data_IF_999337373727
#
_entry.id   IF_999337373727
#
_cell.length_a   1.000
_cell.length_b   1.000
_cell.length_c   1.000
_cell.angle_alpha   90.00
_cell.angle_beta   90.00
_cell.angle_gamma   90.00
#
_symmetry.space_group_name_H-M   'P 1'
#
loop_
_entity.id
_entity.type
_entity.pdbx_description
1 polymer ?
#
# COMPACT_ATOMS: atom_id res chain seq x y z
N UNK A 1 4.17 -25.24 -1.32
CA UNK A 1 4.70 -24.47 -2.57
C UNK A 1 4.66 -22.80 -2.49
N UNK A 2 5.57 -22.44 -1.66
CA UNK A 2 6.02 -21.13 -1.02
C UNK A 2 4.86 -20.19 -1.49
N UNK A 3 4.09 -19.42 -0.49
CA UNK A 3 3.24 -18.15 -1.07
C UNK A 3 4.07 -16.39 -1.14
N UNK A 4 5.18 -17.13 -0.86
CA UNK A 4 6.12 -15.56 -1.62
C UNK A 4 6.11 -15.50 -3.33
N UNK A 5 6.00 -16.97 -3.99
CA UNK A 5 5.90 -16.41 -5.41
C UNK A 5 4.95 -16.02 -5.99
N UNK A 6 3.35 -16.20 -4.78
CA UNK A 6 2.01 -15.33 -5.79
C UNK A 6 2.17 -14.07 -5.34
N UNK A 7 2.70 -13.22 -4.31
CA UNK A 7 3.02 -11.95 -4.41
C UNK A 7 3.87 -11.15 -5.09
N UNK A 8 5.06 -12.13 -5.42
CA UNK A 8 6.35 -11.66 -6.47
C UNK A 8 5.59 -11.50 -7.90
N UNK A 9 4.63 -12.31 -8.52
CA UNK A 9 4.06 -12.84 -9.59
C UNK A 9 3.42 -11.44 -9.87
N UNK A 10 2.42 -11.11 -8.63
CA UNK A 10 1.26 -10.35 -8.98
C UNK A 10 2.50 -8.48 -9.28
N UNK A 11 3.35 -8.31 -8.30
CA UNK A 11 4.46 -7.20 -8.42
C UNK A 11 5.51 -7.23 -9.46
N UNK A 12 5.24 -8.25 -9.92
CA UNK A 12 5.80 -8.54 -11.24
C UNK A 12 5.05 -8.13 -12.36
N UNK A 13 3.95 -8.18 -12.34
CA UNK A 13 3.08 -8.00 -13.88
C UNK A 13 3.57 -6.18 -13.67
N UNK A 14 3.05 -5.56 -12.45
CA UNK A 14 3.45 -4.08 -12.37
C UNK A 14 5.26 -3.85 -12.53
N UNK A 15 5.92 -4.42 -12.34
CA UNK A 15 7.25 -3.96 -12.25
C UNK A 15 8.20 -4.40 -14.27
N UNK A 16 7.22 -5.04 -14.86
CA UNK A 16 7.76 -5.08 -16.17
C UNK A 16 8.06 -3.96 -16.74
N UNK A 17 8.50 -2.73 -16.14
CA UNK A 17 9.33 -1.71 -16.74
C UNK A 17 10.88 -1.93 -15.96
N UNK A 18 11.72 -2.18 -16.53
CA UNK A 18 13.35 -2.39 -16.74
C UNK A 18 13.78 -1.53 -14.99
N UNK A 19 14.00 -2.14 -13.91
CA UNK A 19 14.73 -1.45 -13.21
C UNK A 19 16.13 -0.98 -14.02
N UNK A 20 16.14 0.52 -14.15
CA UNK A 20 17.72 0.66 -14.53
C UNK A 20 18.43 1.17 -13.41
N UNK A 21 19.45 0.57 -13.46
CA UNK A 21 20.62 0.41 -12.01
C UNK A 21 21.06 1.55 -11.73
N UNK A 22 20.29 2.22 -10.79
CA UNK A 22 20.39 3.73 -10.65
C UNK A 22 22.12 3.60 -9.44
N UNK A 23 22.70 4.21 -10.34
CA UNK A 23 23.95 4.52 -9.92
C UNK A 23 23.86 5.50 -8.99
N UNK A 24 23.81 6.14 -7.78
CA UNK A 24 23.75 6.82 -6.51
C UNK A 24 24.67 8.37 -7.27
N UNK A 25 24.13 9.23 -7.62
CA UNK A 25 24.81 10.78 -7.51
C UNK A 25 24.19 11.02 -6.58
N UNK A 26 24.98 11.67 -6.19
CA UNK A 26 24.79 12.69 -4.31
C UNK A 26 24.53 13.77 -5.18
N UNK A 27 23.45 14.16 -5.41
CA UNK A 27 23.22 15.55 -5.69
C UNK A 27 22.61 16.20 -4.40
N UNK A 28 23.26 17.18 -4.43
CA UNK A 28 23.25 18.14 -3.13
C UNK A 28 21.60 18.53 -3.30
N UNK A 29 20.60 17.71 -1.90
CA UNK A 29 19.52 18.46 -2.19
C UNK A 29 19.35 19.87 -2.05
N UNK A 30 18.80 20.62 -2.61
CA UNK A 30 18.34 22.30 -2.79
C UNK A 30 17.01 22.18 -2.04
N UNK A 31 17.33 22.82 -0.72
CA UNK A 31 16.14 22.60 0.07
C UNK A 31 15.56 24.15 -0.29
N UNK A 32 14.19 23.94 -0.55
CA UNK A 32 12.96 24.95 -1.10
C UNK A 32 11.60 24.34 -1.25
N UNK A 33 10.48 24.59 -1.08
CA UNK A 33 9.18 24.57 -1.54
C UNK A 33 8.93 24.55 -2.82
N UNK A 34 8.83 22.95 -3.26
CA UNK A 34 8.78 22.77 -4.75
C UNK A 34 6.94 22.59 -4.99
N UNK A 35 6.65 23.25 -5.62
CA UNK A 35 5.49 23.03 -6.45
C UNK A 35 5.27 22.86 -7.94
N UNK A 36 4.87 21.26 -7.83
CA UNK A 36 4.90 20.91 -9.07
C UNK A 36 3.50 20.82 -9.87
N UNK A 37 3.05 21.47 -11.14
CA UNK A 37 2.08 21.40 -11.86
C UNK A 37 2.23 20.17 -13.32
N UNK A 38 2.28 19.06 -13.01
CA UNK A 38 2.52 18.25 -13.94
C UNK A 38 1.25 17.49 -14.65
N UNK A 39 1.30 17.87 -15.96
CA UNK A 39 0.23 16.94 -16.67
C UNK A 39 0.90 16.29 -17.40
N UNK A 40 2.24 15.75 -17.23
CA UNK A 40 2.63 14.64 -18.16
C UNK A 40 3.62 13.74 -16.93
N UNK A 41 4.00 12.28 -17.25
CA UNK A 41 4.76 11.99 -16.60
C UNK A 41 6.60 11.80 -16.73
N UNK A 42 6.82 13.53 -16.85
CA UNK A 42 8.46 13.54 -16.47
C UNK A 42 8.56 13.62 -15.48
N UNK A 43 10.14 12.39 -15.29
CA UNK A 43 10.97 11.94 -13.44
C UNK A 43 11.49 13.50 -13.57
N UNK A 44 10.87 14.12 -12.69
CA UNK A 44 11.76 15.14 -11.55
C UNK A 44 13.29 14.56 -10.90
N UNK A 45 14.08 15.27 -11.31
CA UNK A 45 14.86 15.11 -10.22
C UNK A 45 14.79 15.19 -8.77
N UNK A 46 16.31 14.34 -8.20
CA UNK A 46 16.02 13.98 -7.08
C UNK A 46 15.23 14.86 -6.03
N UNK A 47 14.63 15.39 -5.71
CA UNK A 47 13.82 16.78 -4.72
C UNK A 47 12.62 16.29 -4.29
N UNK A 48 12.33 16.97 -3.29
CA UNK A 48 11.60 16.63 -2.25
C UNK A 48 10.13 17.69 -2.79
N UNK A 49 9.04 16.73 -3.26
CA UNK A 49 7.69 18.26 -3.75
C UNK A 49 6.94 17.93 -2.42
N UNK A 50 6.55 19.13 -2.35
CA UNK A 50 5.38 19.66 -1.09
C UNK A 50 3.79 19.71 -1.17
N UNK A 51 3.74 20.38 -2.83
CA UNK A 51 2.43 19.96 -3.31
C UNK A 51 2.65 19.93 -4.74
N UNK A 52 1.86 18.86 -5.69
CA UNK A 52 1.97 18.16 -6.52
C UNK A 52 0.11 17.89 -7.22
N UNK A 53 -0.07 19.06 -8.03
CA UNK A 53 -0.97 18.65 -9.07
C UNK A 53 -0.70 18.56 -10.39
N UNK A 54 -1.60 17.08 -10.78
CA UNK A 54 -1.54 17.01 -11.92
C UNK A 54 -2.26 15.55 -12.33
N UNK A 55 -2.30 15.35 -13.59
CA UNK A 55 -2.92 14.31 -14.39
C UNK A 55 -2.38 13.10 -14.25
N UNK A 56 -0.75 12.61 -15.00
CA UNK A 56 0.09 11.71 -14.46
C UNK A 56 1.48 12.20 -13.89
N UNK A 57 1.69 11.71 -12.76
CA UNK A 57 2.76 12.01 -11.81
C UNK A 57 3.83 10.95 -11.72
N UNK A 58 5.07 11.95 -11.64
CA UNK A 58 6.18 11.10 -11.52
C UNK A 58 6.96 11.58 -10.47
N UNK A 59 6.95 11.85 -9.42
CA UNK A 59 7.90 12.64 -8.60
C UNK A 59 8.91 11.62 -7.76
N UNK A 60 9.97 12.23 -7.10
CA UNK A 60 10.63 11.73 -6.79
C UNK A 60 10.60 11.13 -5.10
N UNK A 61 9.98 11.97 -3.94
CA UNK A 61 9.50 11.96 -3.07
C UNK A 61 8.51 13.24 -2.73
N UNK A 62 7.62 12.62 -2.12
CA UNK A 62 6.02 13.84 -1.50
C UNK A 62 6.21 13.53 0.07
N UNK A 63 6.55 15.01 0.46
CA UNK A 63 6.11 15.64 1.90
C UNK A 63 5.24 16.33 1.94
N UNK A 64 4.02 16.67 1.60
CA UNK A 64 2.76 17.34 1.97
C UNK A 64 1.40 16.75 0.86
N UNK A 65 0.95 17.61 0.17
CA UNK A 65 -0.20 16.66 -0.48
C UNK A 65 0.32 17.10 -1.95
N UNK A 66 -0.89 15.48 -2.57
CA UNK A 66 -0.34 15.12 -4.29
C UNK A 66 -1.77 14.69 -4.43
N UNK A 67 -2.47 15.50 -5.35
CA UNK A 67 -3.76 15.57 -5.94
C UNK A 67 -3.18 15.48 -7.53
N UNK A 68 -3.88 14.20 -7.87
CA UNK A 68 -3.34 13.77 -9.25
C UNK A 68 -5.33 12.96 -10.19
N UNK A 69 -5.20 13.70 -11.21
CA UNK A 69 -6.73 13.26 -11.83
C UNK A 69 -6.59 11.46 -12.37
N UNK A 70 -5.35 11.46 -12.53
CA UNK A 70 -5.01 9.37 -13.08
C UNK A 70 -4.63 8.85 -11.87
N UNK A 71 -3.20 8.97 -12.24
CA UNK A 71 -1.87 8.25 -10.97
C UNK A 71 -0.78 9.13 -10.81
N UNK A 72 -0.63 8.89 -9.80
CA UNK A 72 0.76 9.48 -8.59
C UNK A 72 1.97 8.48 -8.66
N UNK A 73 2.89 8.73 -9.05
CA UNK A 73 3.99 7.57 -9.07
C UNK A 73 4.93 8.14 -7.92
N UNK A 74 5.31 8.19 -6.71
CA UNK A 74 6.43 8.11 -5.35
C UNK A 74 7.53 7.21 -5.54
N UNK A 75 8.27 8.11 -6.23
CA UNK A 75 9.70 6.67 -6.24
C UNK A 75 10.05 6.20 -5.07
N UNK A 76 9.97 7.09 -4.10
CA UNK A 76 10.91 6.90 -2.60
C UNK A 76 9.65 7.03 -1.48
N UNK A 77 9.76 7.83 -1.34
CA UNK A 77 9.08 8.06 0.21
C UNK A 77 7.80 8.87 0.22
N UNK A 78 6.69 9.08 0.85
CA UNK A 78 5.63 9.56 0.81
C UNK A 78 4.98 10.08 1.69
N UNK A 79 5.05 11.32 2.59
CA UNK A 79 4.31 11.43 3.82
C UNK A 79 3.27 12.85 3.61
N UNK A 80 2.24 12.62 4.23
CA UNK A 80 0.90 13.17 3.95
C UNK A 80 -0.19 12.83 2.95
N UNK A 81 -0.55 13.56 2.61
CA UNK A 81 -1.89 13.17 1.37
C UNK A 81 -1.93 13.01 0.25
N UNK A 82 -2.35 12.16 -0.13
CA UNK A 82 -2.01 11.22 -1.89
C UNK A 82 -3.48 11.16 -2.63
N UNK A 83 -3.66 12.01 -3.12
CA UNK A 83 -5.37 11.54 -3.68
C UNK A 83 -4.79 11.22 -5.03
N UNK A 84 -5.21 9.82 -6.14
CA UNK A 84 -5.54 9.88 -7.44
C UNK A 84 -6.41 9.25 -7.99
N UNK A 85 -6.58 9.37 -8.95
CA UNK A 85 -8.15 8.68 -9.25
C UNK A 85 -8.29 7.43 -10.04
N UNK A 86 -7.46 6.90 -10.37
CA UNK A 86 -7.13 5.20 -10.43
C UNK A 86 -5.95 4.88 -9.06
N UNK A 87 -4.77 5.03 -9.29
CA UNK A 87 -3.26 4.36 -8.59
C UNK A 87 -2.45 5.36 -7.72
N UNK A 88 -2.22 5.22 -6.29
CA UNK A 88 -1.49 5.77 -5.88
C UNK A 88 -0.30 5.27 -5.38
N UNK A 89 0.80 5.01 -6.43
CA UNK A 89 2.29 4.23 -6.00
C UNK A 89 3.26 4.70 -5.46
N UNK A 90 3.59 4.59 -4.54
CA UNK A 90 5.05 4.83 -3.48
C UNK A 90 6.10 3.92 -3.43
N UNK A 91 6.93 3.99 -4.07
CA UNK A 91 8.04 3.03 -4.32
C UNK A 91 8.78 1.91 -2.86
N UNK A 92 9.02 3.00 -1.90
CA UNK A 92 9.25 2.80 -0.66
C UNK A 92 7.80 2.73 0.61
N UNK A 93 8.09 3.53 1.02
CA UNK A 93 7.48 3.68 2.47
C UNK A 93 6.26 5.05 2.44
N UNK A 94 4.88 4.75 2.83
CA UNK A 94 4.04 5.28 2.61
C UNK A 94 3.78 5.65 4.12
N UNK A 95 3.33 7.08 4.13
CA UNK A 95 3.06 7.43 6.19
C UNK A 95 1.80 8.78 5.17
N UNK A 96 0.84 8.31 6.17
CA UNK A 96 -0.61 9.85 6.46
C UNK A 96 -1.45 8.94 5.44
N UNK A 97 -2.28 9.82 4.53
CA UNK A 97 -3.39 9.24 4.11
C UNK A 97 -3.47 9.07 2.41
N UNK A 98 -3.65 8.28 1.92
CA UNK A 98 -3.40 7.55 0.26
C UNK A 98 -5.01 7.43 0.06
N UNK A 99 -5.38 7.96 -0.79
CA UNK A 99 -6.88 7.65 -1.63
C UNK A 99 -6.32 7.13 -3.29
N UNK A 100 -6.54 6.35 -3.39
CA UNK A 100 -6.48 5.78 -4.84
C UNK A 100 -8.34 5.00 -5.56
N UNK A 101 -8.40 5.48 -6.44
CA UNK A 101 -9.89 5.11 -6.69
C UNK A 101 -9.96 3.88 -7.07
N UNK A 102 -8.59 3.10 -8.10
CA UNK A 102 -8.71 1.55 -7.99
C UNK A 102 -7.19 1.09 -7.25
N UNK A 103 -6.09 1.82 -6.48
CA UNK A 103 -5.36 0.74 -6.43
C UNK A 103 -4.26 1.62 -4.99
N UNK A 104 -4.07 1.36 -4.10
CA UNK A 104 -2.98 2.09 -3.54
C UNK A 104 -1.85 0.76 -3.03
N UNK A 105 -0.13 1.15 -3.21
CA UNK A 105 0.71 0.16 -3.65
C UNK A 105 2.26 1.38 -2.90
N UNK A 106 2.25 0.42 -1.74
CA UNK A 106 3.35 0.92 -0.98
C UNK A 106 4.76 -0.32 -1.07
N UNK A 107 5.39 0.10 -1.78
CA UNK A 107 6.68 -1.10 -1.82
C UNK A 107 7.11 -1.90 -0.84
N UNK A 108 6.77 -0.66 -0.01
CA UNK A 108 7.67 -0.78 1.39
C UNK A 108 6.27 -1.14 2.87
N UNK A 109 6.60 -0.28 3.89
CA UNK A 109 5.72 -0.18 4.78
C UNK A 109 5.00 0.72 4.53
N UNK A 110 3.34 0.80 4.71
CA UNK A 110 2.25 1.95 4.53
C UNK A 110 2.00 2.31 6.21
N UNK A 111 2.08 3.37 6.69
CA UNK A 111 1.50 3.89 8.04
C UNK A 111 0.52 4.98 7.58
N UNK A 112 -0.44 4.47 8.47
CA UNK A 112 -1.90 5.66 8.52
C UNK A 112 -3.30 4.85 8.02
N UNK A 113 -3.29 6.05 6.46
CA UNK A 113 -5.10 5.47 6.51
C UNK A 113 -4.66 5.33 4.57
N UNK A 114 -5.09 4.19 4.48
CA UNK A 114 -5.50 3.39 2.75
C UNK A 114 -6.37 3.20 2.21
N UNK A 115 -6.99 4.28 1.47
CA UNK A 115 -8.57 4.01 0.73
C UNK A 115 -8.25 3.96 -1.12
N UNK A 116 -9.03 2.50 -1.33
CA UNK A 116 -9.29 2.23 -2.33
C UNK A 116 -10.19 1.72 -2.93
N UNK A 117 -10.47 1.57 -4.27
CA UNK A 117 -11.83 0.68 -4.75
C UNK A 117 -11.64 -0.62 -5.22
N UNK A 118 -10.55 -0.97 -5.58
CA UNK A 118 -10.05 -2.24 -5.23
C UNK A 118 -9.37 -2.58 -4.23
N UNK A 119 -8.27 -2.13 -4.36
CA UNK A 119 -6.95 -2.97 -3.41
C UNK A 119 -6.07 -1.93 -2.89
N UNK A 120 -5.42 -2.16 -1.90
CA UNK A 120 -4.47 -1.54 -0.83
C UNK A 120 -3.30 -2.81 -0.74
N UNK A 121 -1.93 -2.45 -1.32
CA UNK A 121 -0.97 -3.36 -0.72
C UNK A 121 0.06 -2.70 -0.38
N UNK A 122 0.53 -3.15 0.59
CA UNK A 122 2.15 -2.73 1.23
C UNK A 122 3.12 -3.94 1.23
N UNK A 123 4.10 -3.48 0.45
CA UNK A 123 5.31 -4.62 0.20
C UNK A 123 5.66 -5.36 1.74
N UNK A 124 6.12 -4.39 2.57
CA UNK A 124 6.54 -4.30 4.33
C UNK A 124 5.21 -4.66 4.96
N UNK A 125 5.02 -3.69 6.03
CA UNK A 125 4.13 -3.61 7.62
C UNK A 125 3.04 -2.48 7.16
N UNK A 126 2.05 -3.12 7.36
CA UNK A 126 0.50 -1.89 7.14
C UNK A 126 0.22 -1.93 8.51
N UNK A 127 0.32 -0.71 8.76
CA UNK A 127 -0.16 -0.10 9.91
C UNK A 127 -0.83 1.20 9.80
N UNK A 128 -1.88 1.11 10.64
CA UNK A 128 -3.11 2.28 10.87
C UNK A 128 -4.50 1.81 10.10
N UNK A 129 -5.08 2.06 9.12
CA UNK A 129 -6.47 2.10 8.77
C UNK A 129 -6.44 1.33 7.06
N UNK A 130 -6.78 0.39 6.58
CA UNK A 130 -7.40 -0.05 5.35
C UNK A 130 -7.91 -0.50 5.41
N UNK A 131 -8.95 0.26 3.98
CA UNK A 131 -9.83 -0.33 3.64
C UNK A 131 -10.04 -0.43 1.96
N UNK A 132 -10.47 -1.63 1.32
CA UNK A 132 -10.52 -1.92 0.08
C UNK A 132 -11.87 -2.56 -0.42
N UNK A 133 -12.73 -1.97 -2.07
CA UNK A 133 -13.52 -3.07 -2.16
C UNK A 133 -13.00 -4.41 -2.77
N UNK A 134 -12.51 -5.06 -2.98
CA UNK A 134 -11.55 -6.16 -2.33
C UNK A 134 -10.63 -6.69 -1.93
N UNK A 135 -9.44 -6.42 -1.56
CA UNK A 135 -8.67 -6.85 -0.66
C UNK A 135 -7.45 -5.48 -0.38
N UNK A 136 -7.03 -6.35 0.94
CA UNK A 136 -5.57 -5.56 1.40
C UNK A 136 -4.71 -6.81 1.73
N UNK A 137 -3.18 -6.26 0.99
CA UNK A 137 -2.37 -7.03 1.15
C UNK A 137 -1.29 -6.30 2.07
N UNK A 138 -0.94 -6.57 3.18
CA UNK A 138 0.64 -6.50 3.68
C UNK A 138 1.48 -7.79 3.50
N UNK A 139 2.65 -7.45 3.36
CA UNK A 139 3.92 -8.46 2.63
C UNK A 139 3.79 -9.00 3.79
N UNK A 140 3.81 -8.62 5.48
CA UNK A 140 4.54 -8.98 6.51
C UNK A 140 3.61 -8.85 7.70
N UNK A 141 3.63 -7.84 8.15
CA UNK A 141 2.29 -7.26 9.31
C UNK A 141 1.44 -6.13 8.64
N UNK A 142 0.22 -7.18 9.23
CA UNK A 142 -1.23 -5.82 9.26
C UNK A 142 -0.94 -5.23 10.72
N UNK A 143 -1.35 -4.36 10.72
CA UNK A 143 -1.20 -3.83 12.16
C UNK A 143 -2.95 -2.80 12.26
N UNK A 144 -3.36 -2.82 12.69
CA UNK A 144 -4.60 -1.71 13.03
C UNK A 144 -6.44 -2.06 12.79
N UNK A 145 -7.00 -1.46 11.56
CA UNK A 145 -8.16 -1.80 11.14
C UNK A 145 -7.66 -2.46 9.44
N UNK A 146 -8.82 -3.24 9.31
CA UNK A 146 -8.25 -3.73 7.69
C UNK A 146 -9.54 -4.05 7.32
N UNK A 147 -10.47 -3.54 6.37
CA UNK A 147 -11.60 -4.09 5.79
C UNK A 147 -11.46 -4.10 4.12
N UNK A 148 -11.48 -5.39 4.14
CA UNK A 148 -12.09 -5.80 2.74
C UNK A 148 -12.94 -6.70 1.98
N UNK A 149 -13.63 -5.92 1.13
CA UNK A 149 -14.90 -6.53 0.66
C UNK A 149 -14.57 -8.13 0.17
N UNK A 150 -13.56 -9.13 -0.12
CA UNK A 150 -13.29 -10.29 -0.26
C UNK A 150 -12.55 -10.52 0.68
N UNK A 151 -10.93 -10.18 0.39
CA UNK A 151 -9.95 -10.67 1.44
C UNK A 151 -9.26 -9.86 2.48
N UNK A 152 -8.50 -10.49 2.96
CA UNK A 152 -7.28 -9.64 3.94
C UNK A 152 -6.16 -10.66 3.88
N UNK A 153 -4.83 -10.08 3.51
CA UNK A 153 -3.64 -10.86 3.96
C UNK A 153 -2.59 -10.41 4.82
N UNK A 154 -2.04 -10.82 5.46
CA UNK A 154 -1.14 -10.74 6.05
C UNK A 154 0.29 -11.82 6.14
N UNK A 155 1.27 -11.71 5.08
CA UNK A 155 2.14 -12.48 5.50
C UNK A 155 2.76 -13.02 6.27
N UNK A 156 3.07 -12.60 6.82
CA UNK A 156 3.41 -13.18 8.84
C UNK A 156 2.11 -12.61 9.87
N UNK A 157 1.94 -11.67 10.26
CA UNK A 157 1.32 -11.48 11.22
C UNK A 157 -0.38 -10.45 11.09
N UNK A 158 -1.24 -10.37 11.45
CA UNK A 158 -2.11 -9.72 11.65
C UNK A 158 -2.76 -9.12 12.91
N UNK A 159 -3.00 -8.18 13.32
CA UNK A 159 -2.88 -7.65 14.67
C UNK A 159 -3.80 -6.29 14.59
N UNK A 160 -4.69 -6.82 15.00
CA UNK A 160 -6.16 -5.35 15.72
C UNK A 160 -7.76 -6.24 14.82
N UNK A 161 -7.96 -5.67 14.03
CA UNK A 161 -9.48 -5.69 13.36
C UNK A 161 -9.28 -5.98 11.64
N UNK A 162 -9.76 -7.43 11.65
CA UNK A 162 -9.43 -7.17 10.31
C UNK A 162 -10.93 -8.20 9.49
N UNK A 163 -11.98 -7.43 9.01
CA UNK A 163 -13.31 -7.72 8.44
C UNK A 163 -12.97 -8.41 7.05
N UNK A 164 -13.77 -8.96 6.78
CA UNK A 164 -13.48 -9.46 5.04
C UNK A 164 -14.43 -10.13 4.71
N UNK A 165 -15.46 -10.09 3.67
CA UNK A 165 -16.51 -11.06 2.76
C UNK A 165 -15.90 -12.09 2.90
N UNK A 166 -14.77 -12.73 2.79
CA UNK A 166 -14.72 -13.85 2.45
C UNK A 166 -13.72 -14.45 3.18
N UNK A 167 -12.13 -13.85 3.51
CA UNK A 167 -11.23 -14.32 4.33
C UNK A 167 -10.39 -13.64 4.26
N UNK A 168 -9.68 -13.69 6.00
CA UNK A 168 -8.94 -12.66 6.42
C UNK A 168 -7.86 -14.12 6.53
N UNK A 169 -6.73 -13.97 6.40
CA UNK A 169 -5.15 -14.54 6.06
C UNK A 169 -4.19 -14.32 7.04
N UNK A 170 -3.60 -14.68 7.54
CA UNK A 170 -1.76 -14.39 8.58
C UNK A 170 -1.32 -15.65 8.37
N UNK A 171 -0.15 -14.94 7.30
CA UNK A 171 0.77 -16.54 7.63
C UNK A 171 1.51 -17.23 8.57
N UNK A 172 1.43 -16.69 9.56
CA UNK A 172 1.83 -16.97 11.02
C UNK A 172 0.91 -16.99 12.39
N UNK A 173 0.37 -15.81 13.01
CA UNK A 173 -0.26 -15.36 13.86
C UNK A 173 -1.40 -14.73 13.67
N UNK A 174 -2.45 -14.52 14.27
CA UNK A 174 -3.46 -13.77 14.48
C UNK A 174 -3.55 -13.35 16.00
N UNK A 175 -3.45 -11.65 16.15
CA UNK A 175 -4.02 -11.40 17.71
C UNK A 175 -4.72 -10.27 17.56
N UNK A 176 -6.37 -10.36 18.42
CA UNK A 176 -7.24 -9.70 18.01
C UNK A 176 -8.92 -9.96 17.19
N UNK A 177 -9.04 -9.85 16.55
CA UNK A 177 -10.77 -9.98 15.82
C UNK A 177 -10.74 -10.17 14.16
N UNK A 178 -10.66 -11.18 14.15
CA UNK A 178 -10.85 -11.46 12.62
C UNK A 178 -12.57 -12.03 11.99
N UNK A 179 -13.24 -11.42 11.14
CA UNK A 179 -14.32 -11.70 11.08
C UNK A 179 -14.06 -12.06 9.09
N UNK A 180 -14.52 -13.21 8.93
CA UNK A 180 -14.24 -13.65 7.57
C UNK A 180 -15.81 -14.36 7.38
N UNK A 181 -16.14 -13.86 6.19
CA UNK A 181 -17.71 -14.21 5.97
C UNK A 181 -17.51 -16.09 5.68
N UNK A 182 -16.50 -16.45 4.89
CA UNK A 182 -16.52 -18.48 4.78
C UNK A 182 -15.51 -18.73 5.44
N UNK A 183 -14.01 -18.20 5.57
CA UNK A 183 -12.74 -18.63 6.74
C UNK A 183 -12.04 -17.38 6.95
N UNK A 184 -11.64 -17.67 8.38
CA UNK A 184 -10.69 -17.37 8.98
C UNK A 184 -8.92 -18.53 9.35
N UNK A 185 -7.65 -18.17 8.55
CA UNK A 185 -6.49 -18.67 9.19
C UNK A 185 -5.55 -17.84 9.49
N UNK A 186 -5.02 -19.20 10.27
CA UNK A 186 -3.62 -18.49 10.82
C UNK A 186 -2.81 -19.47 10.75
N UNK A 187 -1.99 -19.50 10.20
CA UNK A 187 -0.71 -21.25 10.21
C UNK A 187 -0.35 -21.19 11.40
N UNK A 188 -0.29 -20.68 12.16
CA UNK A 188 0.31 -21.33 13.64
C UNK A 188 0.08 -20.61 14.76
N UNK A 189 -0.41 -19.65 15.60
CA UNK A 189 -0.94 -19.21 16.29
C UNK A 189 -2.30 -17.80 16.20
N UNK A 190 -3.40 -18.40 16.83
CA UNK A 190 -4.36 -17.49 17.35
C UNK A 190 -4.43 -16.95 18.60
N UNK A 191 -4.94 -15.72 18.90
CA UNK A 191 -4.76 -14.98 20.15
C UNK A 191 -6.29 -13.99 20.13
N UNK A 192 -7.56 -14.30 20.30
CA UNK A 192 -8.37 -13.23 19.91
C UNK A 192 -9.74 -14.06 19.84
N UNK A 193 -10.28 -13.39 18.88
CA UNK A 193 -11.81 -13.96 18.39
C UNK A 193 -11.99 -13.93 16.98
N UNK A 194 -11.88 -14.77 16.44
CA UNK A 194 -12.70 -15.56 14.85
C UNK A 194 -13.94 -15.60 15.20
N UNK A 195 -14.72 -15.08 13.88
CA UNK A 195 -15.75 -15.83 13.61
C UNK A 195 -15.97 -15.74 12.15
N UNK A 196 -16.37 -16.75 11.20
CA UNK A 196 -16.60 -17.22 10.19
C UNK A 196 -17.55 -18.41 9.91
N UNK A 197 -18.25 -18.49 8.79
CA UNK A 197 -18.84 -19.42 8.74
C UNK A 197 -19.01 -20.68 8.72
N UNK A 198 -17.67 -20.98 7.90
CA UNK A 198 -17.00 -22.33 7.14
C UNK A 198 -15.81 -22.64 8.42
N UNK A 199 -14.73 -21.99 8.78
CA UNK A 199 -13.47 -21.79 9.00
C UNK A 199 -12.95 -21.51 9.97
N UNK A 200 -12.08 -21.45 10.95
CA UNK A 200 -11.70 -20.61 12.30
C UNK A 200 -9.93 -21.52 12.19
#
# INVERSE_FOLDING_TARGET
MNMRIAAILLLGYCAGMSTPAFAQKKDKLKKGPNISLNISAKKDSVKTTYLNIGLLTNIYQLKGIGINAVSSVVQNDMTGFQISGLASITGRHASGFQLGGIANVAGGNANGIMLSGLMNVAGGKANGIQISGLGNIAGNISRGVTIGGLMNLAGNKAQGVQIAGLANIAGKSQNGIAIGGLMNVSAEKLNGAQVSTLLN
#
